data_IF_306252337084
#
_entry.id   IF_306252337084
#
_cell.length_a   1.000
_cell.length_b   1.000
_cell.length_c   1.000
_cell.angle_alpha   90.00
_cell.angle_beta   90.00
_cell.angle_gamma   90.00
#
_symmetry.space_group_name_H-M   'P 1'
#
loop_
_entity.id
_entity.type
_entity.pdbx_description
1 polymer ?
#
# COMPACT_ATOMS: atom_id res chain seq x y z
N UNK A 1 -9.66 -30.30 47.10
CA UNK A 1 -9.02 -30.01 45.51
C UNK A 1 -8.37 -28.41 45.31
N UNK A 2 -7.60 -27.88 46.04
CA UNK A 2 -6.85 -27.00 45.78
C UNK A 2 -5.98 -26.83 44.26
N UNK A 3 -7.22 -26.03 43.33
CA UNK A 3 -5.74 -25.90 42.70
C UNK A 3 -4.61 -24.82 42.91
N UNK A 4 -3.44 -25.06 42.84
CA UNK A 4 -2.36 -23.97 43.20
C UNK A 4 -2.55 -23.16 42.46
N UNK A 5 -2.93 -22.10 42.89
CA UNK A 5 -3.14 -20.67 41.83
C UNK A 5 -1.87 -20.77 40.65
N UNK A 6 -0.98 -20.61 41.63
CA UNK A 6 0.52 -20.73 41.20
C UNK A 6 1.20 -21.31 39.80
N UNK A 7 0.09 -22.35 39.07
CA UNK A 7 -0.08 -23.05 37.58
C UNK A 7 -0.70 -21.91 36.70
N UNK A 8 -1.72 -21.03 37.11
CA UNK A 8 -2.17 -20.45 36.19
C UNK A 8 -1.74 -19.16 35.82
N UNK A 9 -0.93 -18.17 37.12
CA UNK A 9 -0.18 -17.66 36.77
C UNK A 9 0.78 -17.08 35.92
N UNK A 10 1.72 -17.97 36.15
CA UNK A 10 2.75 -18.54 34.82
C UNK A 10 2.62 -18.16 33.07
N UNK A 11 1.12 -19.17 32.85
CA UNK A 11 0.85 -19.00 31.62
C UNK A 11 0.18 -17.52 31.50
N UNK A 12 -0.44 -17.09 32.30
CA UNK A 12 -1.26 -15.87 32.20
C UNK A 12 -0.11 -13.97 31.77
N UNK A 13 0.78 -14.48 32.67
CA UNK A 13 2.22 -13.32 32.28
C UNK A 13 2.80 -13.51 31.24
N UNK A 14 2.77 -14.76 30.71
CA UNK A 14 3.21 -14.58 29.77
C UNK A 14 2.55 -14.25 28.21
N UNK A 15 1.12 -14.37 28.34
CA UNK A 15 0.59 -13.75 27.35
C UNK A 15 0.30 -13.03 27.46
N UNK A 16 0.34 -12.05 28.43
CA UNK A 16 0.47 -10.39 28.91
C UNK A 16 1.89 -9.51 28.17
N UNK A 17 3.04 -10.60 28.40
CA UNK A 17 3.97 -10.00 28.15
C UNK A 17 3.78 -9.94 26.31
N UNK A 18 3.42 -11.17 25.74
CA UNK A 18 2.92 -11.34 24.04
C UNK A 18 2.71 -10.24 24.09
N UNK A 19 0.81 -9.65 24.34
CA UNK A 19 -0.21 -8.70 23.85
C UNK A 19 1.08 -7.30 24.15
N UNK A 20 1.59 -6.80 24.74
CA UNK A 20 2.69 -5.83 24.97
C UNK A 20 4.06 -5.42 24.02
N UNK A 21 4.30 -6.45 22.94
CA UNK A 21 4.80 -6.46 22.11
C UNK A 21 4.08 -6.56 21.05
N UNK A 22 2.87 -6.29 21.05
CA UNK A 22 2.30 -5.72 19.51
C UNK A 22 2.87 -4.54 18.89
N UNK A 23 3.48 -4.87 17.94
CA UNK A 23 4.51 -3.51 17.10
C UNK A 23 3.89 -2.05 16.71
N UNK A 24 3.95 -1.25 17.68
CA UNK A 24 3.79 -0.07 16.28
C UNK A 24 4.61 -0.15 15.15
N UNK A 25 3.69 0.02 14.03
CA UNK A 25 3.94 -0.04 12.84
C UNK A 25 4.34 1.52 12.75
N UNK A 26 5.42 2.28 12.59
CA UNK A 26 5.59 3.39 12.56
C UNK A 26 5.57 3.75 11.23
N UNK A 27 4.65 5.81 10.65
CA UNK A 27 5.38 5.47 9.58
C UNK A 27 3.18 5.01 8.73
N UNK A 28 2.65 4.67 8.61
CA UNK A 28 1.34 4.10 8.00
C UNK A 28 0.08 4.39 9.24
N UNK A 29 -0.78 4.50 8.41
CA UNK A 29 -2.01 4.32 9.00
C UNK A 29 -3.38 3.93 8.56
N UNK A 30 -4.47 3.63 9.06
CA UNK A 30 -5.79 3.06 8.54
C UNK A 30 -6.02 3.39 7.09
N UNK A 31 -6.15 3.25 5.69
CA UNK A 31 -6.95 3.96 4.58
C UNK A 31 -8.45 4.58 5.28
N UNK A 32 -8.21 5.84 5.63
CA UNK A 32 -9.89 6.27 5.98
C UNK A 32 -10.89 7.01 5.02
N UNK A 33 -10.29 6.53 3.63
CA UNK A 33 -11.40 7.13 2.35
C UNK A 33 -11.47 8.37 2.53
N UNK A 34 -10.73 9.18 2.72
CA UNK A 34 -10.76 10.82 2.82
C UNK A 34 -9.99 11.13 1.26
N UNK A 35 -10.37 12.07 0.60
CA UNK A 35 -9.79 12.95 -0.58
C UNK A 35 -8.46 13.58 -0.11
N UNK A 36 -8.29 13.57 0.85
CA UNK A 36 -6.72 13.84 1.59
C UNK A 36 -6.00 12.98 1.87
N UNK A 37 -6.53 11.50 1.95
CA UNK A 37 -5.82 10.92 2.37
C UNK A 37 -4.48 10.44 1.46
N UNK A 38 -3.20 10.11 1.63
CA UNK A 38 -2.00 10.16 1.07
C UNK A 38 -1.78 8.80 1.05
N UNK A 39 -2.10 7.74 -0.04
CA UNK A 39 -2.82 6.14 -0.11
C UNK A 39 -0.84 6.04 -0.51
N UNK A 40 0.20 6.70 -1.36
CA UNK A 40 1.22 6.37 -1.53
C UNK A 40 2.19 7.17 -1.74
N UNK A 41 3.17 7.16 -1.29
CA UNK A 41 4.83 7.74 -1.03
C UNK A 41 5.90 7.29 -1.71
N UNK A 42 6.49 8.08 -2.35
CA UNK A 42 8.09 7.62 -3.35
C UNK A 42 8.73 6.45 -2.13
N UNK A 43 8.61 6.68 -0.84
CA UNK A 43 9.33 6.01 0.48
C UNK A 43 8.60 4.61 0.64
N UNK A 44 9.37 3.23 0.18
CA UNK A 44 9.52 2.10 1.07
C UNK A 44 9.21 2.09 2.45
N UNK A 45 8.27 1.61 3.27
CA UNK A 45 8.01 1.79 4.56
C UNK A 45 7.26 0.37 4.61
N UNK A 46 7.11 -0.55 3.71
CA UNK A 46 7.21 -1.69 3.69
C UNK A 46 7.85 -2.62 4.49
N UNK A 47 7.55 -4.33 4.90
CA UNK A 47 9.18 -4.62 5.89
C UNK A 47 9.54 -5.78 4.35
N UNK A 48 8.86 -5.84 3.49
CA UNK A 48 9.83 -6.46 2.27
C UNK A 48 10.53 -5.96 1.76
N UNK A 49 11.70 -6.24 1.44
CA UNK A 49 12.94 -5.66 0.62
C UNK A 49 12.55 -6.61 -0.88
N UNK A 50 11.46 -6.55 -1.08
CA UNK A 50 11.18 -7.21 -2.69
C UNK A 50 10.80 -5.82 -3.64
N UNK A 51 11.37 -6.52 -5.02
CA UNK A 51 11.42 -5.32 -5.71
C UNK A 51 10.00 -5.40 -6.73
N UNK A 52 9.31 -4.70 -6.71
CA UNK A 52 7.95 -4.43 -7.60
C UNK A 52 8.03 -5.39 -9.22
N UNK A 53 7.14 -6.15 -9.50
CA UNK A 53 7.64 -7.45 -10.71
C UNK A 53 7.31 -6.48 -11.49
N UNK A 54 8.26 -6.40 -12.18
CA UNK A 54 8.01 -5.88 -13.78
C UNK A 54 6.66 -6.05 -14.35
N UNK A 55 6.33 -4.95 -14.69
CA UNK A 55 5.20 -5.23 -15.65
C UNK A 55 3.36 -5.13 -14.55
N UNK A 56 4.06 -5.07 -13.42
CA UNK A 56 2.76 -4.95 -12.23
C UNK A 56 2.27 -3.94 -12.39
N UNK A 57 0.84 -3.69 -12.09
CA UNK A 57 0.20 -2.66 -12.15
C UNK A 57 -1.08 -2.32 -13.12
N UNK A 58 -1.76 -1.13 -12.69
CA UNK A 58 -2.56 -1.01 -14.00
C UNK A 58 -2.53 0.17 -14.92
N UNK A 59 -2.84 0.26 -15.92
CA UNK A 59 -2.85 1.68 -16.09
C UNK A 59 -4.21 2.62 -16.09
N UNK A 60 -3.93 3.92 -15.68
CA UNK A 60 -4.60 4.91 -15.40
C UNK A 60 -4.68 5.88 -16.27
N UNK A 61 -5.85 6.01 -16.83
CA UNK A 61 -6.06 7.19 -18.08
C UNK A 61 -6.68 8.90 -17.23
N UNK A 62 -5.57 9.64 -17.52
CA UNK A 62 -6.20 10.61 -16.60
C UNK A 62 -6.93 11.76 -17.71
N UNK A 63 -8.04 12.75 -16.93
CA UNK A 63 -8.80 13.37 -17.67
C UNK A 63 -8.29 14.16 -19.03
N UNK A 64 -7.47 14.10 -19.34
CA UNK A 64 -6.83 14.36 -20.80
C UNK A 64 -6.58 13.39 -21.33
N UNK A 65 -6.81 12.37 -21.43
CA UNK A 65 -7.18 11.06 -21.95
C UNK A 65 -5.87 10.31 -22.10
N UNK A 66 -4.19 10.59 -21.04
CA UNK A 66 -3.37 10.57 -21.51
C UNK A 66 -2.64 8.97 -20.60
N UNK A 67 -2.43 8.59 -20.19
CA UNK A 67 -1.65 7.18 -19.92
C UNK A 67 -0.56 7.34 -18.72
N UNK A 68 -1.05 6.87 -17.27
CA UNK A 68 0.15 6.78 -16.42
C UNK A 68 -0.30 4.96 -15.94
N UNK A 69 0.86 4.83 -15.21
CA UNK A 69 0.81 3.44 -14.47
C UNK A 69 0.46 3.64 -12.85
N UNK A 70 -0.19 2.78 -12.52
CA UNK A 70 -0.49 2.88 -11.25
C UNK A 70 -0.21 1.32 -10.66
N UNK A 71 0.29 1.32 -9.14
CA UNK A 71 0.64 -0.33 -8.55
C UNK A 71 0.39 0.15 -7.01
N UNK A 72 0.03 -0.36 -6.42
CA UNK A 72 -0.14 -0.84 -4.97
C UNK A 72 0.23 -2.42 -4.70
N UNK A 73 1.39 -2.09 -3.89
CA UNK A 73 1.67 -3.43 -2.95
C UNK A 73 1.46 -3.84 -1.69
N UNK A 74 0.31 -2.60 -1.22
CA UNK A 74 -0.84 -3.14 0.06
C UNK A 74 0.17 -1.82 1.21
N UNK A 75 0.93 -1.32 1.32
CA UNK A 75 1.21 -0.55 2.12
C UNK A 75 1.93 0.72 0.93
N UNK A 76 2.73 0.46 0.13
CA UNK A 76 3.24 1.60 -1.41
C UNK A 76 2.76 1.58 -2.46
N UNK A 77 2.15 2.49 -2.53
CA UNK A 77 1.60 2.91 -3.82
C UNK A 77 2.63 3.43 -4.97
N UNK A 78 2.98 3.18 -5.98
CA UNK A 78 3.94 3.79 -6.92
C UNK A 78 2.73 4.48 -8.34
N UNK A 79 3.44 5.47 -8.72
CA UNK A 79 2.56 5.68 -10.09
C UNK A 79 3.92 6.70 -10.68
N UNK A 80 3.70 6.52 -12.31
CA UNK A 80 4.28 7.15 -13.55
C UNK A 80 3.55 7.52 -14.47
N UNK A 81 4.21 8.64 -15.08
CA UNK A 81 3.62 8.92 -16.53
C UNK A 81 4.35 7.70 -17.48
N UNK A 82 3.17 7.39 -18.32
CA UNK A 82 4.03 6.46 -19.53
C UNK A 82 4.87 7.38 -20.97
N UNK A 83 5.78 6.93 -20.92
CA UNK A 83 5.72 7.72 -22.37
C UNK A 83 6.67 6.40 -23.30
N UNK A 84 5.82 7.35 -24.61
CA UNK A 84 6.76 6.01 -26.05
C UNK A 84 8.02 6.30 -26.26
N UNK A 85 8.52 4.95 -26.34
CA UNK A 85 9.85 5.04 -26.15
C UNK A 85 10.53 5.42 -27.53
N UNK A 86 10.15 5.53 -28.29
CA UNK A 86 10.71 6.14 -29.75
C UNK A 86 10.30 7.79 -29.77
N UNK A 87 9.52 8.32 -29.24
CA UNK A 87 9.11 10.05 -29.29
C UNK A 87 9.61 10.62 -27.71
N UNK A 88 9.45 9.78 -26.60
CA UNK A 88 10.01 10.60 -25.42
C UNK A 88 8.14 11.54 -25.54
N UNK A 89 7.29 11.24 -26.17
CA UNK A 89 6.37 11.63 -25.73
C UNK A 89 5.37 10.92 -24.50
N UNK A 90 4.65 11.71 -23.90
CA UNK A 90 3.36 11.04 -23.20
C UNK A 90 2.58 10.36 -24.16
N UNK A 91 1.91 8.74 -23.41
CA UNK A 91 1.44 7.91 -24.20
C UNK A 91 -0.12 8.71 -24.26
N UNK A 92 -0.97 9.52 -24.88
CA UNK A 92 -1.97 9.48 -25.23
C UNK A 92 -3.03 9.07 -26.10
N UNK A 93 -4.39 8.74 -26.47
CA UNK A 93 -5.22 8.36 -26.88
C UNK A 93 -6.52 7.72 -26.43
N UNK A 94 -7.40 7.72 -27.33
CA UNK A 94 -9.07 7.60 -27.06
C UNK A 94 -9.52 5.69 -26.50
N UNK A 95 -8.55 4.92 -26.66
CA UNK A 95 -9.29 3.45 -26.46
C UNK A 95 -10.01 3.10 -25.47
N UNK A 96 -10.04 4.10 -23.99
CA UNK A 96 -10.77 4.02 -23.13
C UNK A 96 -11.23 5.20 -22.47
N UNK A 97 -12.60 5.99 -21.90
CA UNK A 97 -12.73 6.98 -21.58
C UNK A 97 -12.01 7.76 -20.52
N UNK A 98 -11.75 9.13 -20.44
CA UNK A 98 -10.85 9.27 -19.31
C UNK A 98 -11.61 9.34 -17.81
N UNK A 99 -10.43 8.94 -16.75
CA UNK A 99 -10.79 8.03 -15.45
C UNK A 99 -10.88 6.97 -15.48
N UNK A 100 -10.20 6.31 -16.73
CA UNK A 100 -10.55 4.64 -16.69
C UNK A 100 -9.37 4.01 -16.45
N UNK A 101 -9.42 2.75 -15.27
CA UNK A 101 -8.15 2.29 -15.07
C UNK A 101 -8.59 0.68 -15.69
N UNK A 102 -7.48 0.47 -16.54
CA UNK A 102 -7.13 -1.12 -16.77
C UNK A 102 -6.12 -1.73 -16.42
N UNK A 103 -6.46 -2.87 -16.32
CA UNK A 103 -5.70 -4.00 -15.18
C UNK A 103 -6.07 -3.70 -13.43
N UNK A 104 -5.72 -5.03 -13.23
CA UNK A 104 -5.39 -5.12 -11.53
C UNK A 104 -3.89 -3.90 -11.13
N UNK A 105 -4.01 -2.94 -10.27
CA UNK A 105 -3.41 -2.38 -9.41
C UNK A 105 -2.66 -3.08 -8.52
N UNK A 106 -3.18 -4.03 -7.95
CA UNK A 106 -2.76 -4.28 -6.56
C UNK A 106 -1.96 -5.37 -7.23
N UNK A 107 -0.73 -5.62 -6.43
CA UNK A 107 -0.05 -7.02 -6.47
C UNK A 107 -0.17 -7.82 -5.72
N UNK A 108 0.07 -9.00 -6.03
CA UNK A 108 -0.48 -10.66 -5.61
C UNK A 108 -0.36 -10.77 -4.25
N UNK A 109 1.01 -9.89 -3.52
CA UNK A 109 1.36 -9.96 -2.32
C UNK A 109 1.47 -8.67 -1.02
N UNK A 110 0.21 -7.65 -1.53
CA UNK A 110 -0.44 -6.31 -1.21
C UNK A 110 -1.44 -7.19 -0.07
N UNK A 111 -1.34 -8.09 0.84
CA UNK A 111 -1.90 -9.18 1.75
C UNK A 111 -3.45 -8.64 2.44
N UNK A 112 -3.98 -8.50 3.73
CA UNK A 112 -5.05 -8.30 3.96
C UNK A 112 -4.89 -6.62 4.94
N UNK A 113 -5.77 -5.90 4.55
CA UNK A 113 -5.88 -4.70 5.47
C UNK A 113 -5.17 -3.53 4.73
N UNK A 114 -5.95 -2.38 4.01
CA UNK A 114 -5.12 -1.62 3.09
C UNK A 114 -4.59 -0.10 4.55
N UNK A 115 -2.99 -0.26 4.54
CA UNK A 115 -2.85 0.95 5.77
C UNK A 115 -2.20 1.68 4.51
N UNK A 116 -2.19 3.12 4.28
CA UNK A 116 -1.72 3.84 3.92
C UNK A 116 -0.75 4.65 4.84
N UNK A 117 0.44 5.15 3.83
CA UNK A 117 1.50 6.24 4.49
C UNK A 117 1.06 7.39 5.18
N UNK A 118 1.55 7.70 6.49
CA UNK A 118 1.02 8.75 7.12
C UNK A 118 1.30 9.97 6.10
N UNK A 119 0.01 10.83 6.08
CA UNK A 119 0.61 11.69 4.92
C UNK A 119 2.07 13.18 5.31
N UNK A 120 2.59 12.85 4.34
CA UNK A 120 3.94 13.30 4.13
C UNK A 120 3.83 15.06 3.68
N UNK A 121 2.31 15.44 3.71
CA UNK A 121 2.07 16.97 3.63
C UNK A 121 3.27 17.69 4.51
N UNK A 122 4.30 18.08 3.32
CA UNK A 122 5.23 19.26 3.69
C UNK A 122 4.43 20.41 3.73
N UNK A 123 3.98 21.06 4.92
CA UNK A 123 3.60 22.31 5.04
C UNK A 123 4.23 23.71 4.39
#
# INVERSE_FOLDING_TARGET
MVIRMTKLIVPGLALLAITTLAGCVEGVTPYRQSPDTVIATNADRGRDNVALAPGGGAIAYDPDGCQGWIIDDGVEGYSGRRFDPVSGLPICNNHYPPGTVVRNYQTPDAGLRDYVPSAGRRN
#
